data_IF_954700288369
#
_entry.id   IF_954700288369
#
_cell.length_a   1.000
_cell.length_b   1.000
_cell.length_c   1.000
_cell.angle_alpha   90.00
_cell.angle_beta   90.00
_cell.angle_gamma   90.00
#
_symmetry.space_group_name_H-M   'P 1'
#
loop_
_entity.id
_entity.type
_entity.pdbx_description
1 polymer ?
#
# COMPACT_ATOMS: atom_id res chain seq x y z
N UNK A 1 16.34 -9.19 -8.98
CA UNK A 1 17.47 -8.34 -8.19
C UNK A 1 16.57 -6.84 -9.16
N UNK A 2 16.60 -6.48 -10.14
CA UNK A 2 15.80 -5.38 -10.64
C UNK A 2 14.61 -4.58 -10.42
N UNK A 3 13.78 -5.57 -10.33
CA UNK A 3 12.23 -5.21 -10.23
C UNK A 3 12.10 -5.03 -8.75
N UNK A 4 12.62 -5.29 -7.51
CA UNK A 4 12.04 -4.46 -6.79
C UNK A 4 12.23 -3.10 -6.56
N UNK A 5 13.53 -2.68 -7.42
CA UNK A 5 13.97 -1.45 -6.93
C UNK A 5 13.30 -0.81 -8.05
N UNK A 6 12.28 -1.04 -9.15
CA UNK A 6 11.79 -0.15 -9.71
C UNK A 6 10.22 -0.12 -9.25
N UNK A 7 9.67 -1.03 -8.56
CA UNK A 7 8.20 -0.87 -7.59
C UNK A 7 8.90 0.50 -6.39
N UNK A 8 9.56 0.18 -5.92
CA UNK A 8 9.91 1.21 -4.99
C UNK A 8 9.96 2.35 -5.59
N UNK A 9 10.61 2.93 -6.40
CA UNK A 9 10.94 4.24 -7.07
C UNK A 9 9.54 4.91 -7.76
N UNK A 10 8.57 4.01 -8.19
CA UNK A 10 7.45 4.27 -9.07
C UNK A 10 6.49 4.59 -7.94
N UNK A 11 6.45 3.97 -7.04
CA UNK A 11 5.52 4.36 -5.42
C UNK A 11 5.85 5.17 -4.52
N UNK A 12 6.90 5.63 -4.87
CA UNK A 12 7.67 7.19 -4.32
C UNK A 12 7.10 8.68 -5.24
N UNK A 13 7.67 7.76 -6.47
CA UNK A 13 6.91 9.34 -7.19
C UNK A 13 5.50 9.53 -7.08
N UNK A 14 4.79 8.56 -7.28
CA UNK A 14 3.18 8.59 -7.37
C UNK A 14 2.77 9.11 -5.79
N UNK A 15 3.23 8.35 -4.94
CA UNK A 15 3.05 9.00 -3.72
C UNK A 15 3.40 10.60 -3.23
N UNK A 16 4.34 10.76 -3.34
CA UNK A 16 4.58 12.28 -3.74
C UNK A 16 3.89 12.84 -4.46
N UNK A 17 3.32 12.57 -5.61
CA UNK A 17 2.37 13.45 -6.46
C UNK A 17 1.29 13.12 -6.17
N UNK A 18 0.47 12.33 -5.15
CA UNK A 18 -0.67 12.42 -4.59
C UNK A 18 -1.03 13.49 -3.54
N UNK A 19 0.04 12.97 -2.20
CA UNK A 19 0.87 13.83 -1.45
C UNK A 19 0.45 15.96 -1.75
N UNK A 20 1.31 16.04 -3.17
CA UNK A 20 1.75 17.49 -3.33
C UNK A 20 0.40 18.22 -3.68
N UNK A 21 -0.35 16.99 -4.44
CA UNK A 21 -1.99 17.21 -5.10
C UNK A 21 -3.03 17.56 -3.79
N UNK A 22 -2.93 17.59 -2.66
CA UNK A 22 -3.48 17.16 -1.20
C UNK A 22 -4.63 16.01 -1.60
N UNK A 23 -4.31 14.87 -1.93
CA UNK A 23 -5.27 13.81 -2.38
C UNK A 23 -4.66 12.86 -1.32
N UNK A 24 -5.80 11.87 -0.95
CA UNK A 24 -5.90 11.07 0.02
C UNK A 24 -5.06 9.69 -1.10
N UNK A 25 -3.93 9.16 -0.32
CA UNK A 25 -3.34 8.20 -0.99
C UNK A 25 -3.82 6.69 -0.52
N UNK A 26 -4.28 5.80 -1.01
CA UNK A 26 -4.61 4.47 -0.58
C UNK A 26 -4.20 3.34 -1.55
N UNK A 27 -3.72 2.32 -0.85
CA UNK A 27 -2.88 1.13 -1.76
C UNK A 27 -4.05 0.11 -1.33
N UNK A 28 -3.74 -0.34 -2.34
CA UNK A 28 -4.64 -2.71 -2.57
C UNK A 28 -3.23 -3.57 -2.84
N UNK A 29 -3.44 -4.25 -1.31
CA UNK A 29 -2.60 -5.35 -1.45
C UNK A 29 -3.10 -6.56 -1.11
N UNK A 30 -2.31 -7.60 -1.67
CA UNK A 30 -3.40 -8.95 -2.36
C UNK A 30 -2.98 -9.51 -0.82
N UNK A 31 -3.97 -10.28 -0.19
CA UNK A 31 -3.65 -10.80 1.12
C UNK A 31 -3.37 -12.39 1.32
N UNK A 32 -3.61 -12.82 0.27
CA UNK A 32 -2.89 -14.43 0.44
C UNK A 32 -1.67 -14.18 0.13
N UNK A 33 -0.64 -13.42 0.19
CA UNK A 33 0.70 -13.48 -0.16
C UNK A 33 1.82 -12.85 0.93
N UNK A 34 0.66 -12.41 1.96
CA UNK A 34 1.10 -11.61 3.26
C UNK A 34 0.56 -11.75 4.36
N UNK A 35 1.20 -11.91 5.36
CA UNK A 35 -0.23 -12.38 6.83
C UNK A 35 0.01 -10.84 7.40
N UNK A 36 -1.16 -10.65 6.92
CA UNK A 36 -1.64 -9.14 7.05
C UNK A 36 -2.70 -9.48 8.74
N UNK A 37 -1.84 -8.73 9.94
CA UNK A 37 -3.11 -8.69 11.46
C UNK A 37 -3.97 -7.80 11.09
N UNK A 38 -4.64 -7.89 10.18
CA UNK A 38 -5.82 -6.96 9.73
C UNK A 38 -7.26 -7.49 9.51
N UNK A 39 -8.29 -7.39 10.61
CA UNK A 39 -9.36 -7.58 10.80
C UNK A 39 -10.11 -7.88 9.48
N UNK A 40 -10.46 -9.47 9.11
CA UNK A 40 -11.09 -10.08 8.07
C UNK A 40 -12.56 -9.42 7.55
N UNK A 41 -13.11 -8.20 8.05
CA UNK A 41 -14.05 -7.37 8.12
C UNK A 41 -13.77 -6.57 6.79
N UNK A 42 -12.30 -6.53 6.64
CA UNK A 42 -12.12 -5.40 5.78
C UNK A 42 -11.32 -6.04 4.69
N UNK A 43 -11.04 -7.04 4.47
CA UNK A 43 -10.73 -8.24 3.53
C UNK A 43 -11.99 -8.44 2.16
N UNK A 44 -11.40 -8.07 1.02
CA UNK A 44 -12.81 -8.35 0.17
C UNK A 44 -12.26 -9.72 -0.08
N UNK A 45 -13.17 -10.92 0.50
CA UNK A 45 -13.06 -12.27 0.31
C UNK A 45 -12.87 -12.86 -1.06
N UNK A 46 -14.14 -11.75 -2.26
CA UNK A 46 -13.56 -12.30 -3.27
C UNK A 46 -12.30 -12.12 -4.44
N UNK A 47 -11.90 -11.39 -3.50
CA UNK A 47 -10.60 -10.94 -4.67
C UNK A 47 -9.02 -10.93 -3.85
N UNK A 48 -9.83 -11.56 -2.49
CA UNK A 48 -8.46 -11.62 -1.84
C UNK A 48 -7.60 -10.06 -1.33
N UNK A 49 -8.46 -9.35 -1.46
CA UNK A 49 -8.06 -7.63 -1.62
C UNK A 49 -7.94 -7.15 -0.12
N UNK A 50 -7.20 -5.88 0.13
CA UNK A 50 -7.55 -5.17 1.32
C UNK A 50 -6.85 -3.87 0.28
N UNK A 51 -7.99 -2.59 0.83
CA UNK A 51 -7.45 -1.44 0.42
C UNK A 51 -7.31 -0.53 1.96
N UNK A 52 -6.05 -0.16 1.97
CA UNK A 52 -5.87 0.65 3.08
C UNK A 52 -5.35 2.08 2.59
N UNK A 53 -5.94 3.19 3.64
CA UNK A 53 -5.14 4.40 3.39
C UNK A 53 -3.83 4.62 3.75
N UNK A 54 -2.69 5.37 3.48
CA UNK A 54 -1.17 5.93 3.89
C UNK A 54 -1.07 7.00 3.91
N UNK A 55 -2.45 7.67 4.24
CA UNK A 55 -2.11 9.51 4.31
C UNK A 55 -1.10 9.85 5.48
N UNK A 56 -0.31 10.79 5.14
CA UNK A 56 1.02 11.57 5.70
C UNK A 56 0.45 11.16 7.22
N UNK A 57 -0.20 11.95 8.03
CA UNK A 57 -0.95 11.59 9.23
C UNK A 57 -0.80 10.41 9.72
N UNK A 58 -0.60 9.05 9.45
CA UNK A 58 -0.47 7.45 9.74
C UNK A 58 1.22 6.93 9.56
N UNK A 59 2.03 7.96 9.04
CA UNK A 59 2.81 7.30 8.21
C UNK A 59 4.03 7.94 9.11
N UNK A 60 3.62 8.46 10.58
CA UNK A 60 4.70 9.01 11.25
C UNK A 60 5.67 7.88 11.65
N UNK A 61 6.61 7.94 10.97
CA UNK A 61 7.62 6.98 11.24
C UNK A 61 8.42 5.44 10.69
N UNK A 62 7.90 5.53 9.37
CA UNK A 62 8.33 4.75 7.93
C UNK A 62 9.75 4.59 8.07
N UNK A 63 10.47 4.00 8.70
CA UNK A 63 11.78 3.04 8.54
C UNK A 63 12.14 3.00 7.14
N UNK A 64 12.08 3.16 6.08
CA UNK A 64 12.46 2.60 4.99
C UNK A 64 13.65 1.57 4.74
N UNK A 65 13.62 0.40 5.56
CA UNK A 65 14.14 -0.62 5.85
C UNK A 65 13.93 -1.15 4.55
N UNK A 66 14.94 -1.34 3.73
CA UNK A 66 15.03 -2.75 2.49
C UNK A 66 13.21 -2.76 2.01
N UNK A 67 12.74 -1.69 1.13
CA UNK A 67 11.34 -1.80 0.63
C UNK A 67 10.13 -2.15 1.09
N UNK A 68 10.21 -1.75 2.40
CA UNK A 68 8.93 -2.24 3.28
C UNK A 68 8.19 -1.47 4.18
N UNK A 69 7.03 -0.90 3.96
CA UNK A 69 6.31 0.58 4.41
C UNK A 69 6.15 -0.62 5.78
N UNK A 70 6.02 0.59 6.98
CA UNK A 70 5.30 0.16 7.99
C UNK A 70 4.80 1.42 8.74
N UNK A 71 2.94 1.10 8.70
CA UNK A 71 2.45 2.22 9.16
C UNK A 71 1.83 1.97 10.05
N UNK A 72 0.46 2.71 10.91
CA UNK A 72 -0.27 2.48 11.70
C UNK A 72 -1.66 2.50 10.95
N UNK A 73 -2.45 1.81 10.62
CA UNK A 73 -3.70 1.49 10.47
C UNK A 73 -4.96 1.31 11.70
N UNK A 74 -6.08 2.27 11.46
CA UNK A 74 -7.31 2.04 12.49
C UNK A 74 -8.00 1.56 11.84
N UNK A 75 -8.31 0.22 12.67
CA UNK A 75 -9.39 -0.16 11.96
C UNK A 75 -10.47 -0.68 13.48
N UNK A 76 -11.67 0.00 13.13
CA UNK A 76 -12.88 -0.60 14.10
C UNK A 76 -12.11 0.18 15.26
N UNK A 77 -11.88 1.17 15.78
CA UNK A 77 -11.09 1.93 16.58
C UNK A 77 -9.74 1.09 17.30
N UNK A 78 -9.69 0.12 16.96
CA UNK A 78 -8.06 -0.36 17.44
C UNK A 78 -7.02 0.10 15.91
N UNK A 79 -6.04 0.60 16.64
CA UNK A 79 -4.78 0.98 15.97
C UNK A 79 -3.74 -0.50 16.41
N UNK A 80 -3.75 -0.30 14.34
CA UNK A 80 -2.73 -1.50 14.24
C UNK A 80 -1.51 -1.60 13.53
N UNK A 81 -0.55 -2.03 13.39
CA UNK A 81 1.19 -2.05 12.96
C UNK A 81 0.45 -2.73 12.03
N UNK A 82 0.78 -2.16 10.77
CA UNK A 82 0.93 -2.88 9.42
C UNK A 82 2.33 -3.05 8.80
N UNK A 83 2.74 -4.01 8.25
CA UNK A 83 4.33 -3.95 8.10
C UNK A 83 4.59 -5.02 6.67
N UNK A 84 4.69 -4.23 5.51
CA UNK A 84 4.28 -5.01 4.12
C UNK A 84 5.05 -4.14 3.00
N UNK A 85 6.11 -5.43 2.34
CA UNK A 85 6.82 -4.98 1.33
C UNK A 85 5.77 -4.20 0.38
N UNK A 86 6.83 -3.36 -0.84
CA UNK A 86 6.34 -2.74 -1.97
C UNK A 86 5.89 -3.30 -3.17
N UNK A 87 6.12 -4.37 -2.78
CA UNK A 87 6.26 -5.45 -3.84
C UNK A 87 5.17 -6.39 -3.78
N UNK A 88 4.32 -5.96 -2.53
CA UNK A 88 2.99 -6.83 -2.60
C UNK A 88 2.01 -6.09 -2.52
N UNK A 89 2.44 -4.46 -3.22
CA UNK A 89 1.45 -3.71 -3.40
C UNK A 89 0.47 -3.92 -5.01
N UNK A 90 -0.45 -4.07 -5.22
CA UNK A 90 -1.15 -4.35 -6.29
C UNK A 90 -1.68 -2.96 -7.30
N UNK A 91 -1.85 -2.07 -6.22
CA UNK A 91 -2.29 -0.29 -7.45
C UNK A 91 -2.07 0.54 -5.53
N UNK A 92 -1.41 1.72 -6.27
CA UNK A 92 -1.50 2.65 -5.37
C UNK A 92 -2.07 4.17 -6.44
N UNK A 93 -3.37 4.85 -5.46
CA UNK A 93 -3.87 5.40 -6.14
C UNK A 93 -4.64 6.63 -5.13
N UNK A 94 -5.20 8.07 -5.69
CA UNK A 94 -5.90 9.00 -4.44
C UNK A 94 -7.06 8.60 -4.69
N UNK A 95 -7.86 8.32 -3.76
CA UNK A 95 -9.44 8.28 -2.83
C UNK A 95 -10.17 9.06 -3.87
N UNK A 96 -10.01 10.27 -4.34
CA UNK A 96 -10.26 11.07 -4.61
C UNK A 96 -10.96 11.14 -6.21
N UNK A 97 -10.27 10.91 -7.10
CA UNK A 97 -10.12 10.39 -8.67
C UNK A 97 -9.95 9.42 -9.07
N UNK A 98 -9.51 8.80 -8.26
CA UNK A 98 -8.95 7.21 -8.77
C UNK A 98 -7.76 6.92 -9.10
N UNK A 99 -6.74 8.12 -9.59
CA UNK A 99 -6.00 8.31 -10.20
C UNK A 99 -4.66 7.82 -9.47
N UNK A 100 -3.55 6.81 -10.14
CA UNK A 100 -2.73 6.43 -9.59
C UNK A 100 -1.83 5.61 -10.48
N UNK A 101 -1.10 4.43 -10.09
CA UNK A 101 -0.23 3.11 -10.65
C UNK A 101 -0.97 1.96 -10.11
N UNK A 102 -0.53 0.71 -10.57
CA UNK A 102 -0.84 -0.47 -10.97
C UNK A 102 0.40 -0.80 -10.73
N UNK A 103 0.81 -1.48 -9.83
CA UNK A 103 1.96 -2.21 -10.14
C UNK A 103 1.82 -3.82 -10.77
N UNK A 104 1.99 -4.41 -11.49
CA UNK A 104 2.07 -5.50 -12.39
C UNK A 104 2.98 -6.48 -11.98
N UNK A 105 2.14 -7.65 -11.29
CA UNK A 105 2.85 -8.50 -11.32
C UNK A 105 3.51 -9.14 -13.17
N UNK A 106 5.02 -8.94 -13.24
CA UNK A 106 5.61 -9.32 -13.99
C UNK A 106 4.97 -11.03 -14.05
N UNK A 107 4.11 -11.69 -14.50
CA UNK A 107 4.02 -12.83 -14.88
C UNK A 107 4.69 -12.77 -16.55
N UNK A 108 6.07 -12.41 -16.10
CA UNK A 108 6.46 -13.18 -18.16
C UNK A 108 6.93 -14.56 -18.10
N UNK A 109 5.31 -14.99 -18.07
CA UNK A 109 5.39 -16.53 -18.31
C UNK A 109 6.80 -17.42 -19.36
#
# INVERSE_FOLDING_TARGET
MLESTDNARKFYQIYSDIIKASKTPYIIIDTNHYAFSVPESKIDHVKDEITLSIHTAAIRGAHYQNNTLKFHATFDKISTEVIVPITAFKALYAKEDGIGIEFGEDNSH
#
